data_IF_649106126429
#
_entry.id   IF_649106126429
#
_cell.length_a   1.000
_cell.length_b   1.000
_cell.length_c   1.000
_cell.angle_alpha   90.00
_cell.angle_beta   90.00
_cell.angle_gamma   90.00
#
_symmetry.space_group_name_H-M   'P 1'
#
loop_
_entity.id
_entity.type
_entity.pdbx_description
1 polymer ?
#
# COMPACT_ATOMS: atom_id res chain seq x y z
N UNK A 1 -2.90 25.22 -1.03
CA UNK A 1 -1.92 24.11 0.04
C UNK A 1 -1.18 23.14 -1.32
N UNK A 2 0.13 22.85 -1.00
CA UNK A 2 1.10 22.11 -1.94
C UNK A 2 0.70 20.74 -2.03
N UNK A 3 1.16 20.91 -3.58
CA UNK A 3 0.77 19.05 -3.78
C UNK A 3 2.00 18.07 -3.08
N UNK A 4 2.82 18.24 -2.51
CA UNK A 4 4.14 18.02 -1.46
C UNK A 4 3.53 17.26 -0.33
N UNK A 5 2.04 18.15 0.52
CA UNK A 5 1.61 18.05 1.44
C UNK A 5 0.65 16.84 1.26
N UNK A 6 -0.11 17.09 -0.01
CA UNK A 6 -1.00 16.01 -0.26
C UNK A 6 -0.28 14.62 -0.27
N UNK A 7 1.11 14.61 -1.15
CA UNK A 7 1.37 13.41 -1.56
C UNK A 7 1.86 12.49 -0.07
N UNK A 8 2.13 13.64 0.70
CA UNK A 8 2.21 12.96 2.14
C UNK A 8 1.21 12.22 3.01
N UNK A 9 0.12 13.03 2.68
CA UNK A 9 -1.47 12.56 3.52
C UNK A 9 -1.17 10.78 2.55
N UNK A 10 -1.22 11.13 1.10
CA UNK A 10 -1.67 9.83 0.01
C UNK A 10 -0.70 9.01 0.16
N UNK A 11 0.29 8.97 0.86
CA UNK A 11 1.67 8.02 0.98
C UNK A 11 1.34 7.27 2.63
N UNK A 12 0.75 8.10 3.54
CA UNK A 12 0.05 7.52 5.57
C UNK A 12 -1.08 6.22 4.42
N UNK A 13 -2.07 6.70 3.25
CA UNK A 13 -3.08 5.97 3.29
C UNK A 13 -2.25 4.81 2.72
N UNK A 14 -1.52 4.79 1.60
CA UNK A 14 -0.83 3.89 0.17
C UNK A 14 0.64 3.85 0.53
N UNK A 15 1.44 3.60 1.38
CA UNK A 15 3.00 4.01 1.36
C UNK A 15 3.22 3.44 -0.13
N UNK A 16 3.83 4.04 -0.92
CA UNK A 16 4.39 3.50 -2.03
C UNK A 16 5.26 2.47 -2.23
N UNK A 17 6.67 2.29 -1.10
CA UNK A 17 6.80 1.35 -0.49
C UNK A 17 5.92 -0.09 -0.47
N UNK A 18 4.90 -0.01 -0.31
CA UNK A 18 3.75 -1.56 -0.45
C UNK A 18 3.63 -1.64 -1.68
N UNK A 19 3.59 -1.04 -2.94
CA UNK A 19 3.58 -1.55 -4.19
C UNK A 19 4.40 -2.67 -4.69
N UNK A 20 3.51 -3.28 -5.57
CA UNK A 20 4.25 -4.74 -5.94
C UNK A 20 5.46 -3.79 -7.55
N UNK A 21 6.47 -4.53 -7.47
CA UNK A 21 7.59 -4.01 -8.12
C UNK A 21 7.05 -3.72 -10.21
N UNK A 22 6.79 -4.37 -10.47
CA UNK A 22 5.79 -4.37 -11.94
C UNK A 22 5.15 -2.94 -11.81
N UNK A 23 4.73 -2.28 -10.38
CA UNK A 23 3.38 -1.40 -10.77
C UNK A 23 4.32 0.20 -10.86
N UNK A 24 3.88 1.33 -11.37
CA UNK A 24 3.69 2.49 -11.36
C UNK A 24 3.08 3.41 -10.73
N UNK A 25 3.70 3.41 -9.43
CA UNK A 25 2.41 4.62 -8.32
C UNK A 25 2.83 5.89 -7.99
N UNK A 26 2.35 6.47 -7.20
CA UNK A 26 3.17 7.93 -6.97
C UNK A 26 2.27 8.85 -7.64
N UNK A 27 3.42 9.96 -8.11
CA UNK A 27 3.04 11.44 -8.79
C UNK A 27 3.70 10.77 -10.22
N UNK A 28 2.79 10.84 -11.25
CA UNK A 28 2.99 10.12 -12.88
C UNK A 28 2.75 11.40 -13.47
N UNK A 29 1.91 12.59 -12.95
CA UNK A 29 2.01 13.62 -13.72
C UNK A 29 2.02 15.41 -13.08
N UNK A 30 3.11 15.99 -13.02
CA UNK A 30 3.28 17.49 -12.48
C UNK A 30 4.12 17.46 -11.67
N UNK A 31 3.82 18.70 -10.64
CA UNK A 31 5.22 18.86 -10.17
C UNK A 31 4.64 19.11 -8.69
N UNK A 32 5.38 18.79 -7.66
CA UNK A 32 5.41 18.71 -5.93
C UNK A 32 5.05 20.03 -5.35
N UNK A 33 5.65 20.93 -5.91
CA UNK A 33 6.14 22.69 -5.38
C UNK A 33 4.51 22.77 -6.00
N UNK A 34 3.67 22.21 -6.72
CA UNK A 34 2.05 23.18 -7.31
C UNK A 34 1.40 23.74 -6.42
N UNK A 35 0.71 24.37 -6.40
CA UNK A 35 0.01 24.27 -5.45
C UNK A 35 -1.37 24.29 -6.24
N UNK A 36 -2.14 23.19 -4.84
CA UNK A 36 -3.33 22.87 -5.10
C UNK A 36 -5.00 23.81 -4.84
N UNK A 37 -5.59 23.65 -5.94
CA UNK A 37 -6.75 23.98 -5.50
C UNK A 37 -8.32 23.12 -5.28
N UNK A 38 -8.00 22.07 -5.60
CA UNK A 38 -8.78 21.10 -5.74
C UNK A 38 -8.54 19.78 -6.09
N UNK A 39 -9.06 18.74 -5.19
CA UNK A 39 -8.66 17.04 -5.52
C UNK A 39 -9.59 16.56 -6.68
N UNK A 40 -9.89 15.88 -7.36
CA UNK A 40 -10.79 14.81 -8.17
C UNK A 40 -9.91 13.81 -7.68
N UNK A 41 -11.24 12.68 -7.08
CA UNK A 41 -10.17 11.23 -7.05
C UNK A 41 -11.32 10.45 -7.90
N UNK A 42 -10.90 9.49 -8.46
CA UNK A 42 -11.55 8.48 -9.80
C UNK A 42 -10.75 7.26 -10.03
N UNK A 43 -11.29 6.03 -10.44
CA UNK A 43 -11.08 5.16 -10.61
C UNK A 43 -9.75 5.14 -11.38
N UNK A 44 -10.24 5.49 -13.03
CA UNK A 44 -9.43 5.62 -14.08
C UNK A 44 -9.20 7.03 -14.28
N UNK A 45 -8.06 7.55 -14.84
CA UNK A 45 -7.72 9.01 -15.31
C UNK A 45 -8.25 9.50 -16.86
N UNK A 46 -9.04 8.86 -16.93
CA UNK A 46 -9.05 9.14 -18.76
C UNK A 46 -9.47 10.49 -19.13
N UNK A 47 -9.70 10.59 -20.55
CA UNK A 47 -9.83 11.62 -20.83
C UNK A 47 -11.05 12.72 -20.71
N UNK A 48 -12.20 11.94 -20.00
CA UNK A 48 -13.46 12.31 -19.59
C UNK A 48 -13.29 12.86 -18.52
N UNK A 49 -12.42 12.02 -17.45
CA UNK A 49 -12.40 12.21 -16.18
C UNK A 49 -10.97 13.99 -15.73
N UNK A 50 -10.27 14.22 -17.04
CA UNK A 50 -9.89 15.17 -17.10
C UNK A 50 -10.91 16.17 -17.13
N UNK A 51 -11.34 16.12 -18.41
CA UNK A 51 -12.55 17.22 -18.72
C UNK A 51 -13.34 17.48 -17.31
N UNK A 52 -13.57 16.47 -16.27
CA UNK A 52 -14.46 16.78 -15.39
C UNK A 52 -13.73 17.46 -14.07
N UNK A 53 -12.74 17.18 -14.28
CA UNK A 53 -11.65 17.88 -13.47
C UNK A 53 -11.15 19.47 -13.83
N UNK A 54 -10.92 19.84 -15.21
CA UNK A 54 -11.54 20.81 -15.37
C UNK A 54 -11.87 21.98 -15.20
N UNK A 55 -14.17 21.31 -15.29
CA UNK A 55 -15.23 21.51 -15.60
C UNK A 55 -15.45 22.25 -13.65
N UNK A 56 -14.91 21.26 -12.74
CA UNK A 56 -14.96 21.21 -11.28
C UNK A 56 -13.80 22.31 -10.51
N UNK A 57 -12.65 22.48 -11.82
CA UNK A 57 -11.46 23.37 -10.98
C UNK A 57 -10.76 22.61 -10.22
N UNK A 58 -10.50 21.27 -10.41
CA UNK A 58 -9.95 20.80 -9.50
C UNK A 58 -8.25 20.13 -10.42
N UNK A 59 -6.86 20.41 -9.89
CA UNK A 59 -5.74 20.59 -10.50
C UNK A 59 -4.71 19.33 -9.99
N UNK A 60 -5.62 18.41 -9.32
CA UNK A 60 -5.21 17.34 -8.54
C UNK A 60 -6.03 15.83 -9.51
N UNK A 61 -5.44 14.97 -10.05
CA UNK A 61 -6.49 13.78 -10.20
C UNK A 61 -5.57 12.53 -9.08
N UNK A 62 -6.38 12.54 -8.39
CA UNK A 62 -6.33 11.27 -7.61
C UNK A 62 -6.73 9.77 -7.60
N UNK A 63 -6.07 8.91 -8.92
CA UNK A 63 -6.58 8.18 -9.58
C UNK A 63 -5.90 6.38 -8.67
N UNK A 64 -7.10 5.36 -8.72
CA UNK A 64 -6.86 4.29 -8.54
C UNK A 64 -5.19 3.62 -9.34
N UNK A 65 -5.96 3.23 -10.63
CA UNK A 65 -5.15 3.03 -11.64
C UNK A 65 -4.27 4.03 -12.22
N UNK A 66 -3.07 3.64 -12.46
CA UNK A 66 -2.16 4.35 -13.17
C UNK A 66 -2.23 4.09 -14.56
N UNK A 67 -2.50 5.60 -14.82
CA UNK A 67 -2.95 6.00 -16.45
C UNK A 67 -1.45 5.91 -17.09
N UNK A 68 -0.51 5.75 -16.60
CA UNK A 68 1.13 5.34 -17.11
C UNK A 68 1.46 4.23 -16.49
N UNK A 69 0.70 3.07 -16.50
CA UNK A 69 1.00 1.80 -16.34
C UNK A 69 2.46 1.53 -16.90
N UNK A 70 3.05 1.39 -18.38
CA UNK A 70 4.13 1.08 -18.76
C UNK A 70 4.72 2.73 -19.31
N UNK A 71 5.97 2.19 -19.51
CA UNK A 71 7.13 3.31 -20.18
C UNK A 71 6.71 4.10 -21.08
N UNK A 72 6.52 5.39 -21.09
CA UNK A 72 6.00 6.42 -22.57
C UNK A 72 7.36 6.80 -23.41
N UNK A 73 7.32 5.92 -24.46
CA UNK A 73 8.63 6.75 -25.43
C UNK A 73 7.94 7.92 -26.50
N UNK A 74 7.50 8.16 -26.62
CA UNK A 74 6.49 9.47 -27.19
C UNK A 74 5.14 9.80 -26.82
N UNK A 75 4.96 10.90 -26.64
CA UNK A 75 3.47 11.73 -26.07
C UNK A 75 3.47 12.20 -27.68
N UNK A 76 2.25 11.74 -28.35
CA UNK A 76 1.58 12.35 -29.77
C UNK A 76 0.25 12.28 -29.61
N UNK A 77 -0.81 11.72 -28.93
CA UNK A 77 -1.96 11.94 -28.69
C UNK A 77 -2.19 11.00 -29.50
N UNK A 78 -2.08 9.71 -30.06
CA UNK A 78 -2.53 8.84 -30.71
C UNK A 78 -3.41 7.81 -30.20
N UNK A 79 -3.37 7.57 -28.65
CA UNK A 79 -4.17 6.29 -27.58
C UNK A 79 -4.11 7.31 -26.81
N UNK A 80 -5.44 6.65 -26.11
CA UNK A 80 -6.26 7.32 -24.66
C UNK A 80 -5.10 7.95 -23.71
N UNK A 81 -4.26 7.12 -23.42
CA UNK A 81 -3.16 7.39 -22.26
C UNK A 81 -2.66 8.86 -22.83
N UNK A 82 -2.12 8.66 -23.94
CA UNK A 82 -1.39 10.23 -24.71
C UNK A 82 -2.30 11.24 -24.44
N UNK A 83 -3.25 10.82 -24.85
CA UNK A 83 -4.41 12.22 -25.05
C UNK A 83 -4.32 12.63 -24.05
N UNK A 84 -4.90 11.98 -22.85
CA UNK A 84 -5.45 12.04 -21.36
C UNK A 84 -3.96 13.21 -20.97
N UNK A 85 -3.14 12.32 -21.00
CA UNK A 85 -1.43 12.92 -20.53
C UNK A 85 -1.44 14.27 -20.85
N UNK A 86 -1.62 14.45 -22.14
CA UNK A 86 -1.39 15.60 -22.75
C UNK A 86 -2.61 16.68 -22.24
N UNK A 87 -3.70 16.63 -21.99
CA UNK A 87 -4.75 17.42 -21.74
C UNK A 87 -4.39 17.63 -20.27
N UNK A 88 -4.02 16.97 -19.31
CA UNK A 88 -3.67 16.99 -17.74
C UNK A 88 -2.39 17.73 -18.16
N UNK A 89 -1.99 17.73 -18.81
CA UNK A 89 -0.09 18.72 -18.87
C UNK A 89 -0.65 20.35 -19.25
N UNK A 90 -1.72 20.55 -20.66
CA UNK A 90 -1.81 21.50 -20.64
C UNK A 90 -2.53 22.35 -20.02
N UNK A 91 -3.11 22.10 -18.88
CA UNK A 91 -3.99 22.33 -18.35
C UNK A 91 -3.71 22.48 -16.64
N UNK A 92 -2.04 22.02 -16.60
CA UNK A 92 -1.44 22.10 -15.39
C UNK A 92 -2.12 21.25 -14.31
N UNK A 93 -2.75 20.16 -14.56
CA UNK A 93 -3.22 18.93 -13.79
C UNK A 93 -2.47 18.02 -13.65
N UNK A 94 -2.27 18.06 -12.07
CA UNK A 94 -1.45 16.54 -11.85
C UNK A 94 -1.91 15.27 -11.74
N UNK A 95 -1.64 14.68 -11.77
CA UNK A 95 -1.82 12.95 -11.75
C UNK A 95 -1.30 12.30 -10.89
N UNK A 96 -1.53 11.48 -9.80
CA UNK A 96 -1.05 10.39 -8.18
C UNK A 96 -1.80 9.29 -8.61
N UNK A 97 -0.84 8.48 -8.73
CA UNK A 97 -1.71 6.70 -8.92
C UNK A 97 -1.18 5.96 -7.46
N UNK A 98 -2.85 5.47 -6.84
CA UNK A 98 -2.48 4.83 -5.77
C UNK A 98 -2.27 3.11 -5.78
N UNK A 99 -2.82 1.83 -6.71
CA UNK A 99 -2.87 1.20 -7.12
C UNK A 99 -2.63 0.00 -5.97
N UNK A 100 -1.58 -0.86 -6.72
CA UNK A 100 -1.09 -1.73 -5.58
C UNK A 100 -0.30 -1.52 -4.27
N UNK A 101 0.00 -0.34 -4.04
CA UNK A 101 0.38 0.63 -2.98
C UNK A 101 -0.75 0.12 -1.69
N UNK A 102 -2.44 0.18 -2.53
CA UNK A 102 -3.17 0.18 -1.20
C UNK A 102 -3.86 -0.99 -1.75
N UNK A 103 -3.79 -1.60 -2.21
CA UNK A 103 -4.22 -3.34 -2.36
C UNK A 103 -3.59 -3.89 -1.50
N UNK A 104 -2.03 -3.94 -1.19
CA UNK A 104 -1.24 -4.37 -0.14
C UNK A 104 -1.68 -4.12 1.72
N UNK A 105 -1.94 -2.25 1.11
CA UNK A 105 -2.25 -2.18 2.34
C UNK A 105 -3.06 -3.14 3.66
N UNK A 106 -3.47 -3.17 4.72
CA UNK A 106 -4.20 -3.58 5.83
C UNK A 106 -5.64 -2.87 5.71
N UNK A 107 -5.50 -1.51 5.50
CA UNK A 107 -6.92 -1.43 5.95
C UNK A 107 -7.66 -0.98 3.88
N UNK A 108 -6.37 -1.37 2.95
CA UNK A 108 -6.96 -0.88 1.48
C UNK A 108 -8.14 -1.58 1.24
N UNK A 109 -7.90 -1.73 -0.27
CA UNK A 109 -8.65 -2.81 -1.50
C UNK A 109 -9.67 -3.41 -0.96
N UNK A 110 -8.60 -4.55 -0.73
CA UNK A 110 -9.27 -6.04 -0.10
C UNK A 110 -10.07 -6.06 1.35
N UNK A 111 -9.44 -5.37 2.15
CA UNK A 111 -9.97 -4.78 3.50
C UNK A 111 -11.80 -4.62 2.94
N UNK A 112 -11.33 -3.32 2.23
CA UNK A 112 -12.80 -2.61 1.74
C UNK A 112 -13.69 -3.52 0.96
N UNK A 113 -13.71 -4.65 0.32
CA UNK A 113 -14.12 -5.71 -0.49
C UNK A 113 -14.65 -6.70 0.67
N UNK A 114 -13.76 -7.16 1.99
CA UNK A 114 -14.27 -7.63 2.78
C UNK A 114 -15.59 -7.23 3.86
N UNK A 115 -15.28 -5.89 3.77
CA UNK A 115 -16.44 -4.78 4.73
C UNK A 115 -17.30 -4.66 3.62
N UNK A 116 -17.76 -4.44 2.80
CA UNK A 116 -18.52 -4.62 1.45
C UNK A 116 -19.43 -6.03 1.23
N UNK A 117 -18.88 -7.28 1.61
CA UNK A 117 -19.89 -8.38 2.21
C UNK A 117 -20.18 -8.71 3.26
N UNK A 118 -19.55 -7.93 4.20
CA UNK A 118 -20.07 -8.25 5.93
C UNK A 118 -18.84 -9.19 6.13
N UNK A 119 -17.67 -9.64 5.87
CA UNK A 119 -17.25 -10.56 6.16
C UNK A 119 -16.25 -10.15 7.66
N UNK A 120 -16.63 -11.11 8.74
CA UNK A 120 -15.42 -10.60 10.09
C UNK A 120 -14.08 -11.26 10.18
N UNK A 121 -13.18 -11.15 11.14
CA UNK A 121 -12.41 -11.53 11.51
C UNK A 121 -10.90 -11.48 9.52
N UNK A 122 -11.63 -10.84 9.10
CA UNK A 122 -10.28 -10.93 7.79
C UNK A 122 -8.80 -10.56 7.90
N UNK A 123 -8.25 -11.66 7.28
CA UNK A 123 -6.79 -11.31 7.03
C UNK A 123 -5.85 -11.35 6.03
N UNK A 124 -4.84 -11.18 6.07
CA UNK A 124 -4.08 -10.91 4.41
C UNK A 124 -4.01 -12.35 3.60
N UNK A 125 -4.65 -12.80 2.65
CA UNK A 125 -4.75 -14.09 2.14
C UNK A 125 -2.55 -14.57 1.42
N UNK A 126 -2.26 -13.47 1.26
CA UNK A 126 -0.80 -13.73 0.32
C UNK A 126 -0.07 -12.73 1.24
N UNK A 127 0.25 -13.02 2.52
CA UNK A 127 1.38 -11.81 2.91
C UNK A 127 3.09 -11.87 2.65
N UNK A 128 3.23 -10.13 2.22
CA UNK A 128 4.34 -9.66 2.12
C UNK A 128 5.59 -10.59 2.34
N UNK A 129 6.38 -10.87 1.50
CA UNK A 129 7.68 -11.78 1.73
C UNK A 129 8.84 -10.34 1.91
N UNK A 130 9.84 -10.98 2.49
CA UNK A 130 11.40 -10.37 2.56
C UNK A 130 10.62 -8.48 2.30
N UNK A 131 10.35 -8.01 3.41
CA UNK A 131 9.39 -7.36 4.03
C UNK A 131 9.93 -6.24 4.84
N UNK A 132 10.16 -6.88 5.98
CA UNK A 132 11.06 -6.77 7.24
C UNK A 132 12.31 -6.70 6.99
N UNK A 133 12.86 -6.05 7.21
CA UNK A 133 14.38 -6.04 7.62
C UNK A 133 14.79 -5.48 9.49
N UNK A 134 15.77 -5.79 10.48
CA UNK A 134 16.27 -5.83 11.68
C UNK A 134 17.79 -4.87 11.39
N UNK A 135 17.57 -3.69 11.63
CA UNK A 135 18.90 -2.94 12.50
C UNK A 135 19.61 -3.53 13.42
N UNK A 136 20.95 -3.42 13.57
CA UNK A 136 21.40 -3.73 14.36
C UNK A 136 22.74 -2.30 14.77
N UNK A 137 22.99 -2.24 15.47
CA UNK A 137 23.95 -0.78 15.87
C UNK A 137 24.72 -0.80 17.23
N UNK A 138 25.39 -0.21 17.86
CA UNK A 138 26.27 -0.42 18.93
C UNK A 138 26.35 0.93 19.55
N UNK A 139 26.32 1.39 20.87
CA UNK A 139 26.34 2.64 21.12
C UNK A 139 26.74 2.37 22.89
N UNK A 140 27.50 3.52 23.24
CA UNK A 140 27.51 4.20 24.56
C UNK A 140 26.53 3.54 25.66
N UNK A 141 26.26 3.37 26.67
CA UNK A 141 24.89 3.06 27.63
C UNK A 141 24.25 4.73 27.59
N UNK A 142 25.15 5.85 27.78
CA UNK A 142 24.34 7.27 28.36
C UNK A 142 23.89 7.65 26.92
N UNK A 143 24.12 6.84 25.75
CA UNK A 143 23.21 7.63 24.10
C UNK A 143 22.13 6.43 23.77
N UNK A 144 22.33 5.55 24.92
CA UNK A 144 21.09 4.40 24.03
C UNK A 144 19.38 5.04 24.27
N UNK A 145 18.97 5.78 25.25
CA UNK A 145 17.91 6.01 25.63
C UNK A 145 17.71 7.08 24.24
N UNK A 146 18.19 8.19 23.78
CA UNK A 146 18.22 8.99 22.54
C UNK A 146 18.14 8.51 21.52
N UNK A 147 19.29 7.70 21.12
CA UNK A 147 19.41 6.63 19.76
C UNK A 147 18.12 5.71 19.73
N UNK A 148 17.44 5.35 20.56
CA UNK A 148 16.54 4.03 20.28
C UNK A 148 15.15 5.01 19.70
N UNK A 149 15.41 5.90 20.60
CA UNK A 149 13.80 7.14 20.86
C UNK A 149 13.86 7.65 19.55
N UNK A 150 15.19 8.47 18.70
CA UNK A 150 14.46 8.70 17.63
C UNK A 150 14.81 7.62 16.61
N UNK A 151 14.63 6.42 16.42
CA UNK A 151 15.06 5.04 15.43
C UNK A 151 13.69 4.69 15.77
N UNK A 152 12.23 4.84 16.78
CA UNK A 152 11.26 4.60 17.21
C UNK A 152 10.48 5.62 16.31
N UNK A 153 11.10 7.08 16.15
CA UNK A 153 10.15 8.58 15.72
C UNK A 153 10.55 8.37 14.53
N UNK A 154 11.43 7.53 13.73
CA UNK A 154 11.51 7.27 12.33
C UNK A 154 10.63 5.88 11.76
N UNK A 155 10.05 5.14 12.75
CA UNK A 155 9.27 3.95 12.52
C UNK A 155 9.51 2.82 12.29
N UNK A 156 10.82 2.41 13.06
CA UNK A 156 11.03 1.07 13.67
C UNK A 156 10.34 0.81 14.87
N UNK A 157 10.54 -0.74 15.24
CA UNK A 157 10.08 -1.15 16.26
C UNK A 157 8.58 -1.37 16.35
N UNK A 158 7.77 -1.74 15.39
CA UNK A 158 6.52 -2.16 14.72
C UNK A 158 6.82 -3.74 15.01
N UNK A 159 6.27 -4.21 15.82
CA UNK A 159 5.75 -5.86 15.80
C UNK A 159 4.22 -6.30 15.69
N UNK A 160 3.46 -6.49 14.87
CA UNK A 160 2.19 -6.60 14.68
C UNK A 160 1.30 -5.81 15.20
N UNK A 161 0.72 -5.31 16.94
CA UNK A 161 0.19 -4.77 17.27
C UNK A 161 0.94 -3.79 18.33
N UNK A 162 2.22 -3.90 18.31
CA UNK A 162 3.10 -3.76 19.89
C UNK A 162 4.12 -2.64 18.77
N UNK A 163 4.24 -1.68 19.63
CA UNK A 163 4.77 -0.70 18.91
C UNK A 163 6.35 0.07 20.20
N UNK A 164 7.44 0.44 19.37
CA UNK A 164 8.80 0.74 20.17
C UNK A 164 9.49 -0.43 20.39
N UNK A 165 9.53 -1.62 20.11
CA UNK A 165 9.92 -2.85 19.85
C UNK A 165 11.04 -2.85 19.36
N UNK A 166 12.16 -3.08 21.07
CA UNK A 166 13.37 -3.14 20.73
C UNK A 166 14.17 -4.55 21.53
N UNK A 167 15.21 -5.11 21.04
CA UNK A 167 16.17 -5.86 22.22
C UNK A 167 17.53 -4.75 22.09
N UNK A 168 17.66 -4.70 23.76
CA UNK A 168 19.61 -4.17 23.34
C UNK A 168 20.31 -5.81 24.82
N UNK A 169 21.13 -5.34 24.24
CA UNK A 169 21.96 -6.58 25.63
C UNK A 169 23.39 -5.63 25.60
N UNK A 170 23.93 -5.48 26.89
CA UNK A 170 25.80 -5.30 27.42
C UNK A 170 27.02 -6.14 26.41
N UNK A 171 27.79 -5.39 26.27
CA UNK A 171 28.76 -5.79 25.19
C UNK A 171 30.09 -5.10 25.25
N UNK A 172 31.30 -5.20 25.03
CA UNK A 172 32.17 -4.61 24.97
C UNK A 172 32.61 -4.26 23.47
N UNK A 173 32.85 -3.10 23.12
CA UNK A 173 33.17 -2.59 22.02
C UNK A 173 34.80 -2.60 21.55
N UNK A 174 35.54 -2.57 20.86
CA UNK A 174 37.05 -2.38 20.26
C UNK A 174 37.41 -2.32 19.45
N UNK A 175 37.90 -0.81 20.01
CA UNK A 175 38.29 -0.41 17.85
C UNK A 175 39.72 0.62 18.59
N UNK A 176 40.86 1.18 17.53
CA UNK A 176 41.99 1.71 17.16
C UNK A 176 41.43 2.74 16.56
N UNK A 177 41.72 4.14 16.63
CA UNK A 177 41.75 4.91 15.60
C UNK A 177 42.77 5.56 14.66
N UNK A 178 42.52 6.03 13.63
CA UNK A 178 44.10 6.26 13.25
C UNK A 178 44.42 7.91 13.13
N UNK A 179 45.18 8.15 11.88
CA UNK A 179 45.50 9.65 11.74
C UNK A 179 44.20 10.39 11.46
N UNK A 180 43.69 10.02 10.85
CA UNK A 180 41.73 10.61 10.06
C UNK A 180 40.63 10.71 11.04
N UNK A 181 40.62 9.65 12.37
CA UNK A 181 39.60 9.48 13.33
C UNK A 181 40.06 10.83 14.20
N UNK A 182 38.20 10.91 14.75
CA UNK A 182 38.03 11.85 15.76
C UNK A 182 37.35 10.99 17.13
N UNK A 183 38.02 10.17 17.44
CA UNK A 183 37.36 9.07 18.54
C UNK A 183 36.42 9.47 19.65
N UNK A 184 35.44 9.41 20.12
CA UNK A 184 34.61 10.04 20.86
C UNK A 184 34.95 9.49 22.46
N UNK A 185 35.49 8.10 22.56
CA UNK A 185 36.23 7.87 23.40
C UNK A 185 37.85 7.35 23.06
N UNK A 186 39.21 7.70 24.30
CA UNK A 186 40.04 7.52 23.79
C UNK A 186 41.09 8.33 22.87
N UNK A 187 41.88 8.22 22.61
CA UNK A 187 43.08 8.84 21.61
C UNK A 187 43.23 8.36 20.39
N UNK A 188 43.84 9.27 19.53
CA UNK A 188 44.15 8.08 18.34
C UNK A 188 45.35 7.25 18.47
N UNK A 189 45.63 6.24 17.62
CA UNK A 189 46.25 5.38 17.23
C UNK A 189 46.58 4.49 19.31
N UNK A 190 45.25 4.47 19.84
CA UNK A 190 45.18 3.31 21.01
C UNK A 190 44.48 2.70 20.98
N UNK A 191 44.48 1.66 21.85
CA UNK A 191 43.82 -0.16 21.69
C UNK A 191 42.79 0.49 22.67
N UNK A 192 41.19 0.65 22.58
CA UNK A 192 40.22 1.05 22.94
C UNK A 192 39.21 -0.10 23.68
N UNK A 193 39.11 -0.49 25.17
CA UNK A 193 38.06 -1.27 24.98
C UNK A 193 36.69 -0.47 25.74
N UNK A 194 35.84 -0.60 25.44
CA UNK A 194 34.60 0.03 26.07
C UNK A 194 33.73 -0.44 26.28
N UNK A 195 32.21 -0.22 27.25
CA UNK A 195 31.32 -0.70 27.20
C UNK A 195 30.26 -0.14 26.01
N UNK A 196 29.77 -1.48 25.60
CA UNK A 196 28.67 -1.01 24.37
C UNK A 196 27.03 -1.46 24.84
N UNK A 197 26.22 -0.96 24.56
CA UNK A 197 25.47 -1.41 24.07
C UNK A 197 24.80 -1.67 23.30
N UNK A 198 24.59 -2.84 22.18
CA UNK A 198 23.85 -3.54 21.08
C UNK A 198 22.72 -3.05 21.00
N UNK A 199 21.93 -2.42 20.22
CA UNK A 199 20.52 -2.22 20.19
C UNK A 199 19.73 -2.95 18.91
N UNK A 200 18.93 -3.74 18.73
CA UNK A 200 18.37 -4.20 17.17
C UNK A 200 16.50 -4.31 17.32
N UNK A 201 16.62 -3.92 16.49
CA UNK A 201 14.66 -3.51 16.18
C UNK A 201 14.53 -3.53 14.79
N UNK A 202 13.12 -4.40 14.75
CA UNK A 202 13.18 -4.73 13.05
C UNK A 202 12.00 -3.71 12.51
N UNK A 203 11.67 -3.15 11.40
CA UNK A 203 11.26 -2.09 10.43
C UNK A 203 10.90 -2.70 9.07
N UNK A 204 10.07 -1.64 8.29
CA UNK A 204 9.85 -2.06 6.93
C UNK A 204 10.44 -1.80 6.14
N UNK A 205 10.97 -2.82 5.09
CA UNK A 205 12.35 -1.87 4.12
C UNK A 205 11.83 -0.87 3.45
N UNK A 206 10.91 0.03 3.17
CA UNK A 206 10.52 1.26 2.47
C UNK A 206 11.01 2.37 4.04
N UNK A 207 11.36 2.12 4.78
CA UNK A 207 11.49 2.92 5.75
C UNK A 207 13.26 3.12 6.40
N UNK A 208 13.89 2.07 5.24
CA UNK A 208 15.41 2.28 5.47
C UNK A 208 16.28 3.52 5.67
N UNK A 209 16.04 4.14 4.59
CA UNK A 209 16.62 5.31 4.06
C UNK A 209 16.39 6.54 5.27
N UNK A 210 15.27 6.67 5.84
CA UNK A 210 14.42 7.54 6.88
C UNK A 210 14.73 6.72 8.07
N UNK A 211 15.85 5.72 8.93
CA UNK A 211 15.79 4.83 10.14
C UNK A 211 17.23 5.04 9.64
N UNK A 212 17.90 4.96 8.55
CA UNK A 212 19.71 5.36 8.11
C UNK A 212 19.97 7.01 9.05
N UNK A 213 18.42 7.92 8.13
CA UNK A 213 19.41 9.26 8.48
C UNK A 213 18.94 9.47 10.01
N UNK A 214 17.88 9.02 10.58
CA UNK A 214 17.71 8.93 12.15
C UNK A 214 18.89 8.32 12.72
N UNK A 215 19.53 7.17 12.27
CA UNK A 215 20.69 6.50 13.02
C UNK A 215 21.77 7.25 13.09
N UNK A 216 22.41 8.15 11.73
CA UNK A 216 23.46 9.01 11.40
C UNK A 216 23.31 10.55 12.34
N UNK A 217 22.23 10.77 12.30
CA UNK A 217 21.90 12.28 12.90
C UNK A 217 22.10 12.09 14.83
N UNK A 218 21.92 11.38 15.06
CA UNK A 218 21.78 10.80 16.31
C UNK A 218 22.73 9.99 17.13
N UNK A 219 23.56 9.35 16.92
CA UNK A 219 24.97 8.49 17.25
C UNK A 219 25.87 9.22 17.77
N UNK A 220 26.48 8.89 18.17
CA UNK A 220 27.65 9.91 18.68
C UNK A 220 28.90 9.25 18.37
N UNK A 221 28.87 8.15 17.28
CA UNK A 221 30.08 7.97 16.80
C UNK A 221 30.54 8.64 15.71
N UNK A 222 31.41 9.28 15.14
CA UNK A 222 31.54 9.90 13.54
C UNK A 222 31.83 8.46 12.67
N UNK A 223 32.39 7.54 13.31
CA UNK A 223 31.61 6.01 12.32
C UNK A 223 30.80 5.33 12.65
N UNK A 224 29.79 4.87 12.26
CA UNK A 224 28.77 4.63 13.40
C UNK A 224 28.87 3.18 12.37
N UNK A 225 29.13 1.88 13.81
CA UNK A 225 28.92 0.51 13.27
C UNK A 225 27.48 -0.14 13.07
N UNK A 226 26.82 -0.36 12.25
CA UNK A 226 25.46 -1.12 11.83
C UNK A 226 25.39 -2.13 11.29
N UNK A 227 24.25 -2.74 11.00
CA UNK A 227 24.25 -4.01 10.15
C UNK A 227 22.61 -3.59 9.83
N UNK A 228 22.47 -4.47 8.62
CA UNK A 228 21.04 -4.49 8.08
C UNK A 228 20.56 -6.00 7.83
N UNK A 229 19.74 -6.49 8.10
CA UNK A 229 19.69 -7.94 7.83
C UNK A 229 17.84 -7.89 7.48
N UNK A 230 17.81 -8.55 6.40
CA UNK A 230 16.40 -8.95 5.93
C UNK A 230 15.80 -9.76 6.20
N UNK A 231 14.79 -10.07 6.92
CA UNK A 231 14.22 -11.05 7.80
C UNK A 231 13.49 -11.80 6.97
N UNK A 232 13.30 -13.21 6.71
CA UNK A 232 12.36 -14.23 6.24
C UNK A 232 11.05 -14.02 7.03
N UNK A 233 10.98 -13.82 7.87
CA UNK A 233 8.97 -13.35 8.33
C UNK A 233 8.35 -12.58 7.25
N UNK A 234 7.16 -13.18 7.40
CA UNK A 234 5.74 -12.64 6.57
C UNK A 234 5.49 -11.93 7.02
N UNK A 235 5.07 -10.36 6.02
CA UNK A 235 4.13 -9.27 7.20
C UNK A 235 2.67 -9.56 7.34
N UNK A 236 2.36 -9.62 8.77
CA UNK A 236 1.44 -10.30 9.07
C UNK A 236 0.01 -9.08 8.44
N UNK A 237 0.22 -8.20 8.14
CA UNK A 237 -0.29 -7.02 7.64
C UNK A 237 -0.82 -6.55 6.13
N UNK A 238 0.92 -6.54 5.58
CA UNK A 238 0.66 -6.04 4.21
C UNK A 238 0.82 -7.18 3.18
N UNK A 239 -0.18 -7.33 2.00
CA UNK A 239 0.27 -8.85 1.56
C UNK A 239 -1.07 -8.39 0.48
N UNK A 240 -1.31 -9.25 -0.69
CA UNK A 240 -2.67 -9.27 -1.51
C UNK A 240 -3.93 -10.15 -0.77
N UNK A 241 -4.76 -9.65 -1.32
CA UNK A 241 -5.60 -10.46 -0.99
C UNK A 241 -6.44 -10.16 0.62
N UNK A 242 -7.65 -10.67 0.65
CA UNK A 242 -7.67 -11.13 2.06
C UNK A 242 -9.18 -12.53 2.26
N UNK A 243 -8.93 -13.12 3.39
CA UNK A 243 -9.88 -14.24 3.92
C UNK A 243 -10.37 -13.83 4.85
N UNK A 244 -11.62 -14.07 4.94
CA UNK A 244 -12.97 -13.57 5.81
C UNK A 244 -13.97 -14.51 6.05
N UNK A 245 -14.57 -14.56 7.14
CA UNK A 245 -15.57 -15.33 7.20
C UNK A 245 -17.03 -14.26 7.86
N UNK A 246 -17.89 -15.39 7.59
CA UNK A 246 -19.60 -15.05 7.54
C UNK A 246 -19.75 -15.26 8.92
N UNK A 247 -20.50 -14.61 9.41
CA UNK A 247 -20.72 -15.38 11.33
C UNK A 247 -21.96 -16.23 11.00
N UNK A 248 -22.91 -17.00 9.76
CA UNK A 248 -24.13 -17.44 9.16
C UNK A 248 -23.26 -18.29 8.02
N UNK A 249 -23.18 -19.31 7.65
CA UNK A 249 -22.76 -20.04 6.53
C UNK A 249 -23.93 -19.53 5.24
N UNK A 250 -23.72 -19.47 4.50
CA UNK A 250 -24.59 -19.37 2.86
C UNK A 250 -24.53 -20.36 2.27
N UNK A 251 -26.17 -20.76 1.48
CA UNK A 251 -25.69 -21.00 0.43
C UNK A 251 -25.21 -21.00 -0.86
N UNK A 252 -24.77 -21.40 -1.91
CA UNK A 252 -23.68 -21.08 -3.07
C UNK A 252 -24.28 -19.52 -3.47
N UNK A 253 -25.95 -20.14 -3.56
CA UNK A 253 -26.83 -19.27 -4.19
C UNK A 253 -26.98 -18.17 -3.91
N UNK A 254 -27.31 -18.22 -2.51
CA UNK A 254 -27.74 -16.78 -1.73
C UNK A 254 -26.26 -16.30 -1.45
N UNK A 255 -25.28 -16.49 -1.40
CA UNK A 255 -23.51 -16.04 -1.38
C UNK A 255 -23.83 -15.01 -3.15
N UNK A 256 -23.69 -16.00 -4.22
CA UNK A 256 -23.75 -15.67 -5.27
C UNK A 256 -25.17 -14.47 -5.21
N UNK A 257 -25.86 -14.34 -4.78
CA UNK A 257 -26.94 -13.16 -5.01
C UNK A 257 -26.23 -11.92 -3.68
N UNK A 258 -25.80 -12.11 -2.93
CA UNK A 258 -25.38 -11.30 -2.23
C UNK A 258 -24.13 -10.71 -2.75
N UNK A 259 -23.40 -11.47 -3.09
CA UNK A 259 -22.15 -11.06 -4.18
C UNK A 259 -23.00 -9.79 -5.07
N UNK A 260 -23.49 -10.49 -5.88
CA UNK A 260 -24.16 -9.38 -6.64
C UNK A 260 -24.62 -7.82 -6.58
N UNK A 261 -25.55 -8.19 -5.25
CA UNK A 261 -26.34 -6.75 -4.61
C UNK A 261 -25.20 -6.52 -4.24
N UNK A 262 -23.93 -6.56 -3.24
CA UNK A 262 -23.62 -5.82 -2.25
C UNK A 262 -22.49 -5.11 -3.33
N UNK A 263 -21.69 -5.98 -4.47
CA UNK A 263 -21.15 -4.98 -5.45
C UNK A 263 -21.96 -4.52 -6.79
N UNK A 264 -23.16 -4.64 -6.92
CA UNK A 264 -23.58 -4.16 -8.03
C UNK A 264 -23.06 -4.51 -9.37
N UNK A 265 -22.70 -6.12 -9.30
CA UNK A 265 -22.31 -7.15 -10.50
C UNK A 265 -23.79 -6.71 -11.45
N UNK A 266 -23.60 -6.72 -12.49
CA UNK A 266 -24.47 -6.96 -13.64
C UNK A 266 -24.44 -8.49 -14.25
N UNK A 267 -23.29 -9.30 -13.90
CA UNK A 267 -22.70 -10.68 -13.98
C UNK A 267 -21.63 -10.99 -13.45
N UNK A 268 -21.90 -12.37 -12.97
CA UNK A 268 -21.20 -13.18 -12.74
C UNK A 268 -20.95 -14.22 -12.87
N UNK A 269 -19.49 -14.49 -13.66
CA UNK A 269 -18.79 -15.94 -13.95
C UNK A 269 -18.27 -17.16 -12.86
N UNK A 270 -18.57 -17.60 -12.80
CA UNK A 270 -18.23 -19.27 -11.66
C UNK A 270 -18.12 -20.54 -12.11
N UNK A 271 -17.31 -21.34 -11.49
CA UNK A 271 -17.01 -22.60 -11.56
C UNK A 271 -18.42 -23.55 -11.03
N UNK A 272 -18.46 -24.16 -11.41
CA UNK A 272 -19.55 -25.68 -10.90
C UNK A 272 -20.22 -25.54 -9.55
N UNK A 273 -20.55 -25.24 -9.17
CA UNK A 273 -21.72 -25.55 -7.80
C UNK A 273 -21.14 -26.47 -6.95
N UNK A 274 -20.59 -26.80 -5.79
CA UNK A 274 -19.99 -27.91 -5.13
C UNK A 274 -21.27 -28.56 -4.04
N UNK A 275 -21.99 -27.77 -3.96
CA UNK A 275 -23.36 -28.70 -3.47
C UNK A 275 -22.80 -28.41 -1.75
N UNK A 276 -22.16 -27.57 -0.93
CA UNK A 276 -21.65 -26.88 0.10
C UNK A 276 -21.91 -25.62 0.14
N UNK A 277 -21.92 -25.58 1.73
CA UNK A 277 -22.42 -23.72 2.47
C UNK A 277 -20.91 -23.17 2.28
N UNK A 278 -20.61 -21.72 2.19
CA UNK A 278 -19.91 -21.07 2.12
C UNK A 278 -20.14 -20.15 3.66
N UNK A 279 -19.10 -20.18 4.24
CA UNK A 279 -18.79 -19.92 5.34
C UNK A 279 -17.04 -18.81 5.60
N UNK A 280 -16.09 -19.31 5.00
CA UNK A 280 -15.18 -18.68 4.45
C UNK A 280 -14.47 -18.51 3.18
N UNK A 281 -14.52 -16.97 3.13
CA UNK A 281 -14.08 -16.63 1.77
C UNK A 281 -12.79 -15.94 1.56
N UNK A 282 -12.50 -16.19 0.42
CA UNK A 282 -10.89 -15.41 0.29
C UNK A 282 -11.84 -14.42 -0.76
N UNK A 283 -11.03 -13.02 -0.70
CA UNK A 283 -11.19 -12.48 -2.08
C UNK A 283 -9.95 -11.69 -2.52
N UNK A 284 -9.85 -11.15 -3.66
CA UNK A 284 -8.50 -10.01 -4.41
C UNK A 284 -9.34 -9.47 -5.12
N UNK A 285 -9.34 -8.31 -4.85
CA UNK A 285 -9.58 -6.97 -6.34
C UNK A 285 -8.64 -7.16 -7.33
N UNK A 286 -9.48 -6.64 -8.21
CA UNK A 286 -8.50 -7.13 -9.59
C UNK A 286 -8.51 -7.93 -9.94
N UNK A 287 -7.25 -8.31 -11.13
CA UNK A 287 -6.86 -9.74 -11.68
C UNK A 287 -6.17 -10.78 -10.85
N UNK A 288 -6.86 -11.74 -10.15
CA UNK A 288 -6.37 -12.39 -9.37
C UNK A 288 -6.56 -13.96 -9.80
N UNK A 289 -6.10 -14.11 -10.26
CA UNK A 289 -5.71 -15.34 -11.19
C UNK A 289 -4.46 -16.20 -10.23
N UNK A 290 -3.86 -15.77 -10.27
CA UNK A 290 -2.91 -16.08 -9.39
C UNK A 290 -2.58 -16.38 -8.14
N UNK A 291 -3.91 -15.84 -7.64
CA UNK A 291 -3.97 -16.50 -5.99
C UNK A 291 -4.92 -17.66 -5.71
N UNK A 292 -5.19 -18.46 -6.65
CA UNK A 292 -6.51 -19.54 -6.42
C UNK A 292 -5.79 -20.54 -5.53
N UNK A 293 -4.22 -20.79 -5.85
CA UNK A 293 -3.94 -21.97 -5.01
C UNK A 293 -4.00 -21.18 -3.39
N UNK A 294 -3.78 -20.22 -3.20
CA UNK A 294 -3.70 -19.82 -2.10
C UNK A 294 -4.89 -19.88 -1.35
N UNK A 295 -5.84 -18.96 -1.83
CA UNK A 295 -7.17 -19.12 -1.60
C UNK A 295 -7.77 -20.93 -1.20
N UNK A 296 -7.35 -21.72 -2.22
CA UNK A 296 -7.72 -23.25 -1.28
C UNK A 296 -6.70 -23.10 -0.47
N UNK A 297 -5.34 -23.22 -0.47
CA UNK A 297 -4.55 -23.81 0.81
C UNK A 297 -5.15 -22.98 1.83
N UNK A 298 -5.87 -21.81 1.72
CA UNK A 298 -6.21 -20.71 3.38
C UNK A 298 -7.40 -21.76 3.82
N UNK A 299 -7.98 -22.60 3.41
CA UNK A 299 -9.44 -23.53 2.88
C UNK A 299 -10.77 -22.46 2.88
N UNK A 300 -10.32 -21.92 2.23
CA UNK A 300 -11.80 -20.56 1.65
C UNK A 300 -12.59 -21.70 1.08
N UNK A 301 -14.00 -21.32 1.22
CA UNK A 301 -15.06 -22.35 0.56
C UNK A 301 -15.62 -21.79 -0.76
N UNK A 302 -15.48 -20.19 -0.57
CA UNK A 302 -14.98 -19.42 -2.30
C UNK A 302 -13.89 -18.35 -2.47
N UNK A 303 -13.64 -18.02 -3.52
CA UNK A 303 -12.70 -17.03 -3.73
C UNK A 303 -13.47 -16.09 -5.18
N UNK A 304 -13.40 -14.94 -4.78
CA UNK A 304 -13.98 -13.95 -5.37
C UNK A 304 -12.77 -13.26 -5.96
N UNK A 305 -12.66 -12.71 -7.30
CA UNK A 305 -11.66 -12.44 -7.74
C UNK A 305 -12.25 -11.61 -9.24
N UNK A 306 -11.19 -11.15 -10.41
CA UNK A 306 -11.62 -10.55 -11.59
C UNK A 306 -10.74 -11.81 -12.41
N UNK A 307 -10.87 -11.20 -14.08
CA UNK A 307 -10.33 -11.32 -15.31
C UNK A 307 -9.49 -12.40 -15.11
N UNK A 308 -10.52 -13.39 -14.99
CA UNK A 308 -10.02 -15.31 -15.15
C UNK A 308 -10.55 -15.75 -16.47
N UNK A 309 -9.31 -16.23 -16.84
CA UNK A 309 -9.39 -17.07 -18.34
C UNK A 309 -9.93 -17.99 -18.16
N UNK A 310 -10.71 -19.15 -19.59
CA UNK A 310 -11.56 -19.87 -19.88
C UNK A 310 -11.06 -21.58 -18.39
N UNK A 311 -10.02 -21.49 -19.12
CA UNK A 311 -8.70 -22.77 -18.05
C UNK A 311 -8.69 -22.90 -16.91
N UNK A 312 -8.51 -21.36 -15.89
CA UNK A 312 -8.75 -20.82 -14.77
C UNK A 312 -9.76 -21.49 -13.69
N UNK A 313 -11.04 -21.89 -14.18
CA UNK A 313 -11.74 -21.72 -13.93
C UNK A 313 -11.56 -23.70 -13.09
N UNK A 314 -11.18 -24.16 -14.06
CA UNK A 314 -10.56 -25.85 -13.81
C UNK A 314 -9.77 -25.79 -12.53
N UNK A 315 -8.69 -24.55 -12.37
CA UNK A 315 -8.01 -24.36 -11.28
C UNK A 315 -8.75 -24.52 -9.73
N UNK A 316 -9.52 -24.10 -9.79
CA UNK A 316 -10.73 -24.51 -8.62
C UNK A 316 -10.57 -25.96 -7.84
N UNK A 317 -10.46 -27.27 -8.55
CA UNK A 317 -10.63 -28.51 -8.73
C UNK A 317 -11.50 -28.91 -7.64
N UNK A 318 -13.02 -28.20 -7.89
CA UNK A 318 -13.95 -28.51 -6.63
C UNK A 318 -13.85 -28.26 -5.13
N UNK A 319 -12.20 -27.95 -5.24
CA UNK A 319 -11.88 -27.60 -3.71
C UNK A 319 -12.85 -26.25 -3.24
N UNK A 320 -13.07 -24.98 -3.95
CA UNK A 320 -13.60 -24.08 -3.74
C UNK A 320 -14.65 -23.22 -4.58
N UNK A 321 -15.53 -22.89 -4.36
CA UNK A 321 -16.53 -22.02 -5.32
C UNK A 321 -15.78 -20.97 -6.19
N UNK A 322 -14.95 -20.73 -7.33
CA UNK A 322 -14.44 -19.75 -7.97
C UNK A 322 -15.18 -18.78 -8.71
N UNK A 323 -15.16 -17.46 -8.46
CA UNK A 323 -16.29 -16.57 -9.19
C UNK A 323 -15.43 -15.73 -9.34
N UNK A 324 -15.60 -14.90 -10.68
CA UNK A 324 -15.23 -13.70 -11.38
C UNK A 324 -16.48 -12.73 -11.30
N UNK A 325 -16.00 -11.77 -10.80
CA UNK A 325 -17.20 -10.62 -10.59
C UNK A 325 -17.02 -9.89 -11.29
N UNK A 326 -16.34 -9.34 -12.06
CA UNK A 326 -15.88 -7.51 -12.61
C UNK A 326 -14.80 -7.03 -12.31
N UNK A 327 -13.80 -6.66 -12.90
CA UNK A 327 -12.40 -6.03 -12.47
C UNK A 327 -13.24 -4.97 -11.41
N UNK A 328 -13.30 -4.34 -12.30
CA UNK A 328 -14.08 -2.87 -11.59
C UNK A 328 -15.34 -2.93 -10.44
N UNK A 329 -16.23 -3.78 -10.63
CA UNK A 329 -16.78 -4.27 -9.52
C UNK A 329 -16.23 -4.71 -8.08
N UNK A 330 -14.95 -5.42 -8.56
CA UNK A 330 -14.09 -5.89 -7.14
C UNK A 330 -13.66 -4.69 -6.57
N UNK A 331 -13.53 -3.49 -7.27
CA UNK A 331 -12.68 -2.25 -6.80
C UNK A 331 -13.70 -0.65 -6.71
N UNK A 332 -14.52 -0.94 -7.03
CA UNK A 332 -15.63 0.17 -7.09
C UNK A 332 -15.67 1.24 -6.18
N UNK A 333 -15.46 0.85 -4.63
CA UNK A 333 -16.06 1.48 -3.72
C UNK A 333 -14.11 1.94 -2.79
N UNK A 334 -13.32 1.51 -4.32
CA UNK A 334 -11.70 2.08 -3.65
C UNK A 334 -11.60 3.51 -3.80
N UNK A 335 -12.12 4.25 -4.49
CA UNK A 335 -12.37 5.72 -4.94
C UNK A 335 -13.04 6.73 -3.93
N UNK A 336 -14.28 5.71 -2.81
CA UNK A 336 -15.09 6.55 -2.08
C UNK A 336 -14.27 6.30 -0.91
N UNK A 337 -13.40 5.61 -0.26
CA UNK A 337 -12.42 5.01 0.59
C UNK A 337 -10.97 5.98 0.63
N UNK A 338 -10.74 6.66 -0.76
CA UNK A 338 -9.72 7.42 -0.89
C UNK A 338 -10.26 8.87 -0.25
N UNK A 339 -11.65 9.18 -1.22
CA UNK A 339 -12.47 10.64 -0.82
C UNK A 339 -12.67 10.90 0.41
N UNK A 340 -12.95 9.67 1.64
CA UNK A 340 -13.48 9.84 3.07
C UNK A 340 -12.01 9.67 3.46
N UNK A 341 -11.30 9.56 3.09
CA UNK A 341 -9.63 9.42 4.16
C UNK A 341 -8.79 10.83 3.81
N UNK A 342 -8.98 11.24 2.51
CA UNK A 342 -8.51 12.78 2.14
C UNK A 342 -9.33 14.25 2.80
N UNK A 343 -10.87 13.80 2.93
CA UNK A 343 -11.57 14.64 3.94
C UNK A 343 -11.37 14.90 4.86
N UNK A 344 -10.79 13.41 5.77
CA UNK A 344 -10.73 13.41 7.45
C UNK A 344 -9.52 14.21 7.40
N UNK A 345 -8.46 13.92 6.96
CA UNK A 345 -7.37 14.10 7.01
C UNK A 345 -7.11 15.65 6.51
N UNK A 346 -7.02 16.29 6.03
CA UNK A 346 -7.30 17.68 5.55
C UNK A 346 -7.99 18.59 5.97
N UNK A 347 -9.08 17.68 6.26
CA UNK A 347 -10.10 18.90 7.14
C UNK A 347 -9.69 19.49 8.69
N UNK A 348 -8.89 17.99 9.46
CA UNK A 348 -8.34 18.43 10.28
C UNK A 348 -7.21 18.89 10.65
N UNK A 349 -6.37 19.33 9.31
CA UNK A 349 -5.01 19.82 9.42
C UNK A 349 -4.65 20.80 8.54
N UNK A 350 -5.59 21.31 7.75
CA UNK A 350 -6.15 22.53 7.06
C UNK A 350 -7.49 22.80 6.65
N UNK A 351 -8.13 23.03 7.59
CA UNK A 351 -9.46 23.58 6.73
C UNK A 351 -9.61 24.69 6.01
N UNK A 352 -10.51 24.47 5.40
CA UNK A 352 -10.44 25.69 3.97
C UNK A 352 -9.18 25.98 2.89
N UNK A 353 -7.91 24.80 3.27
CA UNK A 353 -7.12 25.08 2.22
C UNK A 353 -7.18 24.86 0.73
N UNK A 354 -7.85 24.11 0.11
CA UNK A 354 -8.66 23.62 -0.68
C UNK A 354 -10.06 24.24 -1.03
N UNK A 355 -9.56 25.59 -2.28
CA UNK A 355 -10.91 26.38 -2.69
C UNK A 355 -12.10 25.66 -3.15
N UNK A 356 -11.98 24.16 -4.04
CA UNK A 356 -12.68 23.77 -4.82
C UNK A 356 -12.97 22.19 -3.69
N UNK A 357 -12.54 21.83 -2.73
CA UNK A 357 -12.59 21.10 -2.06
C UNK A 357 -11.73 19.22 -2.59
N UNK A 358 -12.27 18.58 -2.28
CA UNK A 358 -12.28 17.23 -2.56
C UNK A 358 -13.42 16.15 -3.22
N UNK A 359 -13.53 16.17 -4.51
CA UNK A 359 -14.84 15.57 -5.06
C UNK A 359 -14.42 14.05 -5.63
N UNK A 360 -15.51 13.14 -5.15
CA UNK A 360 -15.40 12.03 -5.70
C UNK A 360 -15.77 12.29 -7.54
N UNK A 361 -15.48 11.83 -8.50
CA UNK A 361 -15.81 11.34 -9.95
C UNK A 361 -17.13 10.98 -9.96
N UNK A 362 -17.71 11.86 -10.94
CA UNK A 362 -19.00 11.31 -11.34
C UNK A 362 -18.81 10.37 -12.55
N UNK A 363 -17.99 10.40 -13.13
CA UNK A 363 -17.35 9.73 -14.74
C UNK A 363 -17.36 8.22 -14.10
N UNK A 364 -18.28 7.12 -15.28
CA UNK A 364 -18.18 6.19 -14.80
C UNK A 364 -16.75 5.71 -15.95
N UNK A 365 -15.78 5.30 -15.66
CA UNK A 365 -14.37 4.45 -16.06
C UNK A 365 -14.82 3.13 -16.55
N UNK A 366 -16.13 2.02 -16.01
CA UNK A 366 -15.84 0.86 -16.64
C UNK A 366 -15.90 0.61 -18.17
N UNK A 367 -14.91 0.27 -18.53
CA UNK A 367 -14.73 -0.39 -20.12
C UNK A 367 -15.94 -1.68 -20.62
N UNK A 368 -16.34 -2.42 -19.30
CA UNK A 368 -16.89 -3.79 -19.65
C UNK A 368 -18.40 -3.27 -19.96
N UNK A 369 -19.22 -3.61 -20.69
CA UNK A 369 -20.70 -3.62 -20.13
C UNK A 369 -21.49 -5.14 -20.80
N UNK A 370 -22.43 -5.44 -20.36
CA UNK A 370 -23.18 -6.37 -20.22
C UNK A 370 -24.86 -5.80 -21.01
N UNK A 371 -24.62 -7.09 -22.18
CA UNK A 371 -25.97 -6.81 -23.01
C UNK A 371 -27.22 -8.08 -22.08
#
# INVERSE_FOLDING_TARGET
MKLSDILSILEEMAPLGYAEDFDNVGLLVGNQNQEIDGVLVCHDALESVIDEAISKKCNLVVCFHPILFSGIKKITGKNYVERAILKAIKNDIAIYAVHTALDNHQKGVNKIFCDALGLKHSKVLIPKENYIQKLVTYTIPENVEKLRNALFDAGAGTIGNYEDCSFSSKGIGTYMGNENSNPEIGERFEFVENDEIKIEMTFEKHLQVKILKALFKNHVYEEVAYEIYQLENKHQNIGLGRVGEFENPLSETEFLQLVKEKLQCEGIRHSAFRGKSIKKVAVLGGSGSFAIKNAITSGADAYLTADLKYHQFYEAENQLLLADIGHFESERFTKNYIVDFLKEKITNFAPNSLQCGIILSEENTNPVKYF
#
